data_IF_712581671357
#
_entry.id   IF_712581671357
#
_cell.length_a   1.000
_cell.length_b   1.000
_cell.length_c   1.000
_cell.angle_alpha   90.00
_cell.angle_beta   90.00
_cell.angle_gamma   90.00
#
_symmetry.space_group_name_H-M   'P 1'
#
loop_
_entity.id
_entity.type
_entity.pdbx_description
1 polymer ?
#
# COMPACT_ATOMS: atom_id res chain seq x y z
N UNK A 1 -34.96 3.74 -25.53
CA UNK A 1 -36.05 2.94 -25.01
C UNK A 1 -36.84 3.60 -26.26
N UNK A 2 -37.00 4.45 -26.81
CA UNK A 2 -37.83 5.44 -28.07
C UNK A 2 -37.92 4.52 -28.93
N UNK A 3 -37.33 3.66 -29.34
CA UNK A 3 -37.35 2.77 -30.79
C UNK A 3 -37.96 1.33 -30.49
N UNK A 4 -38.10 1.27 -29.15
CA UNK A 4 -38.46 -0.42 -28.76
C UNK A 4 -39.53 -0.64 -28.33
N UNK A 5 -40.17 -2.03 -28.50
CA UNK A 5 -41.71 -2.09 -28.40
C UNK A 5 -41.95 -2.61 -26.87
N UNK A 6 -40.89 -2.69 -26.41
CA UNK A 6 -41.03 -3.36 -25.44
C UNK A 6 -41.30 -1.85 -23.65
N UNK A 7 -42.31 -2.69 -22.84
CA UNK A 7 -42.50 -1.59 -21.80
C UNK A 7 -41.68 -1.22 -20.72
N UNK A 8 -41.67 0.20 -20.78
CA UNK A 8 -40.94 1.04 -19.89
C UNK A 8 -40.51 0.01 -18.51
N UNK A 9 -39.88 0.01 -17.82
CA UNK A 9 -39.62 -0.38 -16.49
C UNK A 9 -40.56 0.36 -15.71
N UNK A 10 -40.29 1.71 -15.88
CA UNK A 10 -40.85 2.28 -14.96
C UNK A 10 -41.90 3.26 -15.70
N UNK A 11 -43.59 3.37 -15.24
CA UNK A 11 -44.24 4.51 -15.25
C UNK A 11 -44.20 5.52 -15.26
N UNK A 12 -45.21 6.65 -16.41
CA UNK A 12 -44.69 8.05 -16.23
C UNK A 12 -45.35 8.05 -14.75
N UNK A 13 -45.72 8.15 -13.79
CA UNK A 13 -46.69 8.24 -12.93
C UNK A 13 -45.25 8.11 -11.70
N UNK A 14 -44.90 6.90 -11.90
CA UNK A 14 -43.75 6.36 -10.69
C UNK A 14 -42.50 7.39 -10.87
N UNK A 15 -42.32 8.34 -12.60
CA UNK A 15 -41.24 8.88 -12.64
C UNK A 15 -41.83 10.66 -12.11
N UNK A 16 -43.00 10.81 -12.22
CA UNK A 16 -43.41 12.01 -11.77
C UNK A 16 -43.44 12.24 -10.24
N UNK A 17 -44.20 10.83 -9.46
CA UNK A 17 -44.02 11.11 -7.76
C UNK A 17 -42.20 10.75 -7.52
N UNK A 18 -41.34 10.28 -7.95
CA UNK A 18 -39.75 10.43 -7.93
C UNK A 18 -39.68 11.59 -8.11
N UNK A 19 -39.74 12.46 -9.05
CA UNK A 19 -39.64 13.87 -9.22
C UNK A 19 -39.93 14.72 -8.25
N UNK A 20 -41.15 14.23 -7.70
CA UNK A 20 -41.92 15.40 -6.82
C UNK A 20 -41.28 15.18 -5.42
N UNK A 21 -40.72 14.12 -5.31
CA UNK A 21 -40.10 13.63 -3.52
C UNK A 21 -41.21 13.61 -3.16
N UNK A 22 -42.39 12.91 -3.17
CA UNK A 22 -43.60 12.62 -2.52
C UNK A 22 -43.81 11.80 -1.39
N UNK A 23 -42.66 10.92 -1.56
CA UNK A 23 -42.69 9.90 -0.52
C UNK A 23 -41.05 9.17 -0.64
N UNK A 24 -39.92 9.65 -0.45
CA UNK A 24 -38.99 9.22 -0.55
C UNK A 24 -38.12 7.64 -0.02
N UNK A 25 -39.33 7.08 0.77
CA UNK A 25 -39.34 5.38 0.51
C UNK A 25 -39.92 4.65 -0.04
N UNK A 26 -41.21 5.37 -1.22
CA UNK A 26 -41.86 4.43 -1.97
C UNK A 26 -41.14 4.66 -3.18
N UNK A 27 -41.13 6.13 -3.72
CA UNK A 27 -40.41 7.01 -4.64
C UNK A 27 -38.98 7.15 -4.29
N UNK A 28 -37.97 6.42 -3.99
CA UNK A 28 -36.84 7.22 -4.01
C UNK A 28 -36.03 7.68 -5.33
N UNK A 29 -34.87 9.14 -4.92
CA UNK A 29 -34.56 9.24 -5.85
C UNK A 29 -33.06 9.87 -4.61
N UNK A 30 -31.54 8.23 -4.96
CA UNK A 30 -30.83 8.28 -4.45
C UNK A 30 -29.70 9.41 -4.90
N UNK A 31 -28.93 10.48 -4.68
CA UNK A 31 -27.65 10.38 -5.19
C UNK A 31 -26.73 9.95 -4.50
N UNK A 32 -26.36 8.55 -5.08
CA UNK A 32 -25.27 7.56 -4.18
C UNK A 32 -23.56 8.07 -3.73
N UNK A 33 -23.61 9.04 -5.08
CA UNK A 33 -22.56 10.08 -4.46
C UNK A 33 -22.77 10.86 -3.05
N UNK A 34 -23.40 11.83 -3.47
CA UNK A 34 -23.99 12.44 -1.93
C UNK A 34 -23.65 11.59 -0.56
N UNK A 35 -24.45 10.44 -0.27
CA UNK A 35 -24.83 9.44 0.14
C UNK A 35 -23.35 9.20 0.93
N UNK A 36 -22.40 8.71 -0.03
CA UNK A 36 -21.08 7.78 0.24
C UNK A 36 -20.16 8.59 0.22
N UNK A 37 -20.28 10.22 -0.08
CA UNK A 37 -18.95 10.73 -0.15
C UNK A 37 -18.65 12.39 0.36
N UNK A 38 -17.94 12.35 1.08
CA UNK A 38 -18.08 13.97 2.04
C UNK A 38 -17.19 14.96 0.57
N UNK A 39 -17.69 16.26 0.27
CA UNK A 39 -16.79 17.08 -0.32
C UNK A 39 -15.78 17.27 0.16
N UNK A 40 -14.62 16.78 1.47
CA UNK A 40 -13.59 17.32 2.03
C UNK A 40 -12.89 16.10 2.49
N UNK A 41 -11.47 15.58 2.21
CA UNK A 41 -10.53 14.76 2.90
C UNK A 41 -9.59 15.94 3.79
N UNK A 42 -9.49 15.39 4.81
CA UNK A 42 -8.07 16.25 5.86
C UNK A 42 -6.92 15.28 5.82
N UNK A 43 -5.52 16.25 5.52
CA UNK A 43 -4.01 15.43 5.34
C UNK A 43 -3.41 16.58 6.66
N UNK A 44 -3.18 15.40 7.37
CA UNK A 44 -1.68 16.03 8.07
C UNK A 44 -0.78 15.76 8.23
N UNK A 45 0.14 16.39 8.23
CA UNK A 45 1.85 16.19 8.94
C UNK A 45 2.77 16.97 9.23
N UNK A 46 3.41 16.83 10.44
CA UNK A 46 4.05 16.89 10.87
C UNK A 46 5.65 16.33 10.71
N UNK A 47 6.72 16.89 10.75
CA UNK A 47 8.61 16.77 10.68
C UNK A 47 9.13 17.57 11.43
N UNK A 48 9.55 16.35 12.38
CA UNK A 48 10.79 17.46 13.60
C UNK A 48 12.23 16.46 13.01
N UNK A 49 13.12 17.23 12.97
CA UNK A 49 14.42 16.90 12.41
C UNK A 49 15.37 17.58 13.38
N UNK A 50 16.51 16.96 13.76
CA UNK A 50 17.72 17.07 14.52
C UNK A 50 18.76 16.52 13.59
N UNK A 51 20.10 17.59 13.52
CA UNK A 51 21.19 17.26 13.05
C UNK A 51 22.24 18.38 13.69
N UNK A 52 23.42 17.16 13.83
CA UNK A 52 24.67 18.10 14.46
C UNK A 52 25.68 17.13 14.31
N UNK A 53 26.88 18.04 15.19
CA UNK A 53 27.84 16.90 14.97
C UNK A 53 29.24 17.74 15.27
N UNK A 54 30.61 17.39 15.48
CA UNK A 54 31.98 17.17 15.86
C UNK A 54 32.72 17.23 14.63
N UNK A 55 33.58 17.01 15.36
CA UNK A 55 35.36 16.10 14.58
C UNK A 55 35.12 14.90 14.41
N UNK A 56 34.42 14.16 15.55
CA UNK A 56 34.46 12.58 15.43
C UNK A 56 32.78 12.21 15.49
N UNK A 57 32.11 12.99 15.26
CA UNK A 57 30.23 12.40 14.86
C UNK A 57 29.78 13.34 14.27
N UNK A 58 29.10 12.94 13.73
CA UNK A 58 28.17 13.78 12.13
C UNK A 58 26.73 12.79 12.64
N UNK A 59 25.38 13.55 12.62
CA UNK A 59 24.17 12.38 13.36
C UNK A 59 23.01 13.55 12.47
N UNK A 60 22.21 12.68 11.89
CA UNK A 60 20.68 13.72 12.03
C UNK A 60 19.70 13.18 11.60
N UNK A 61 18.65 12.66 12.59
CA UNK A 61 17.38 12.26 13.01
C UNK A 61 16.13 13.02 12.32
N UNK A 62 15.34 12.01 11.66
CA UNK A 62 13.88 12.83 11.67
C UNK A 62 12.94 12.06 11.90
N UNK A 63 11.61 12.74 12.34
CA UNK A 63 10.35 12.04 12.47
C UNK A 63 9.48 12.31 11.61
N UNK A 64 9.05 11.94 11.12
CA UNK A 64 7.83 12.52 10.11
C UNK A 64 6.25 11.28 10.67
N UNK A 65 5.66 11.80 10.96
CA UNK A 65 3.92 11.59 11.10
C UNK A 65 2.87 12.49 10.33
N UNK A 66 2.59 11.31 9.62
CA UNK A 66 1.50 11.82 8.38
C UNK A 66 -0.23 11.00 9.09
N UNK A 67 -1.00 12.06 8.60
CA UNK A 67 -2.37 11.36 8.64
C UNK A 67 -3.47 11.84 7.71
N UNK A 68 -3.84 10.53 7.22
CA UNK A 68 -5.11 11.04 5.77
C UNK A 68 -5.92 10.45 6.20
N UNK A 69 -7.36 11.47 6.24
CA UNK A 69 -8.46 10.77 6.38
C UNK A 69 -9.30 10.77 5.38
N UNK A 70 -10.03 9.73 4.87
CA UNK A 70 -10.68 9.44 3.57
C UNK A 70 -12.10 10.41 3.52
N UNK A 71 -12.54 10.39 2.16
CA UNK A 71 -13.85 10.63 1.63
C UNK A 71 -14.92 10.35 2.15
N UNK A 72 -14.89 9.26 2.76
CA UNK A 72 -16.16 8.33 2.55
C UNK A 72 -17.26 8.90 4.41
N UNK A 73 -18.39 9.13 3.36
CA UNK A 73 -19.66 9.55 4.62
C UNK A 73 -19.85 8.56 5.37
N UNK A 74 -19.29 8.08 6.26
CA UNK A 74 -19.18 6.86 7.36
C UNK A 74 -20.15 7.52 8.71
N UNK A 75 -21.56 7.47 8.47
CA UNK A 75 -22.27 7.65 9.92
C UNK A 75 -21.66 7.00 10.83
N UNK A 76 -22.40 7.42 12.01
CA UNK A 76 -22.21 6.44 13.66
C UNK A 76 -22.92 5.17 13.58
N UNK A 77 -23.64 4.77 12.63
CA UNK A 77 -24.54 3.54 12.61
C UNK A 77 -23.96 2.12 13.34
N UNK A 78 -22.40 2.02 13.16
CA UNK A 78 -21.71 1.12 14.15
C UNK A 78 -20.84 1.79 15.02
N UNK A 79 -20.11 0.53 15.80
CA UNK A 79 -19.35 0.88 17.07
C UNK A 79 -17.95 1.27 16.42
N UNK A 80 -17.74 0.71 15.40
CA UNK A 80 -16.61 1.24 14.35
C UNK A 80 -16.80 2.14 13.38
N UNK A 81 -15.24 2.44 13.13
CA UNK A 81 -15.06 3.81 12.18
C UNK A 81 -14.25 3.19 10.99
N UNK A 82 -14.94 2.99 9.74
CA UNK A 82 -15.22 2.49 8.23
C UNK A 82 -14.87 3.73 7.65
N UNK A 83 -14.06 4.95 7.45
CA UNK A 83 -13.85 5.64 7.21
C UNK A 83 -12.14 5.33 6.68
N UNK A 84 -11.74 5.46 5.40
CA UNK A 84 -10.11 5.38 5.49
C UNK A 84 -9.56 6.30 5.93
N UNK A 85 -8.25 5.34 6.80
CA UNK A 85 -7.73 6.29 7.89
C UNK A 85 -5.99 5.70 7.43
N UNK A 86 -5.11 6.39 7.27
CA UNK A 86 -3.60 6.33 7.16
C UNK A 86 -3.34 6.61 7.97
N UNK A 87 -2.52 6.33 8.98
CA UNK A 87 -1.66 6.90 9.81
C UNK A 87 0.43 6.58 9.10
N UNK A 88 1.12 7.35 8.96
CA UNK A 88 2.21 6.99 8.22
C UNK A 88 3.51 7.14 9.76
N UNK A 89 4.23 6.58 10.24
CA UNK A 89 5.43 6.68 10.92
C UNK A 89 6.60 6.91 10.05
N UNK A 90 7.44 7.35 10.06
CA UNK A 90 8.47 7.38 8.95
C UNK A 90 9.53 8.01 10.23
N UNK A 91 10.33 6.98 10.66
CA UNK A 91 12.15 7.36 11.50
C UNK A 91 13.28 7.24 10.76
N UNK A 92 14.00 8.28 10.11
CA UNK A 92 14.99 8.25 9.77
C UNK A 92 16.43 8.55 10.79
N UNK A 93 17.28 7.66 10.79
CA UNK A 93 18.52 8.11 11.65
C UNK A 93 19.57 7.38 10.71
N UNK A 94 21.07 8.91 11.01
CA UNK A 94 22.29 8.55 9.92
C UNK A 94 22.97 8.96 10.82
N UNK A 95 24.10 8.11 10.99
CA UNK A 95 25.06 8.57 12.08
C UNK A 95 26.60 8.38 11.32
N UNK A 96 27.37 8.98 11.11
CA UNK A 96 28.61 9.23 10.93
C UNK A 96 29.67 9.23 12.16
N UNK A 97 30.36 7.89 12.65
CA UNK A 97 31.55 8.53 13.21
C UNK A 97 32.85 8.17 13.00
N UNK A 98 33.64 8.85 13.03
CA UNK A 98 34.70 8.89 12.70
C UNK A 98 35.76 8.44 13.74
N UNK A 99 35.99 6.86 13.73
CA UNK A 99 36.32 6.05 14.62
C UNK A 99 38.22 6.39 15.02
N UNK A 100 38.80 6.01 14.06
CA UNK A 100 40.40 7.15 13.68
C UNK A 100 40.65 7.89 12.61
N UNK A 101 41.44 8.72 12.60
CA UNK A 101 41.90 9.43 11.51
C UNK A 101 41.80 8.96 9.71
N UNK A 102 41.83 7.54 9.89
CA UNK A 102 41.74 6.69 8.64
C UNK A 102 40.62 5.56 8.56
N UNK A 103 39.40 5.88 9.85
CA UNK A 103 38.42 4.79 9.70
C UNK A 103 36.85 5.53 10.61
N UNK A 104 35.66 5.36 9.38
CA UNK A 104 34.36 5.93 9.07
C UNK A 104 33.38 5.22 9.55
N UNK A 105 32.90 4.59 10.49
CA UNK A 105 31.64 4.10 10.17
C UNK A 105 30.53 4.74 10.19
N UNK A 106 29.57 4.58 8.91
CA UNK A 106 28.61 5.10 8.89
C UNK A 106 26.93 3.88 9.09
N UNK A 107 26.25 4.80 10.45
CA UNK A 107 25.23 3.76 10.05
C UNK A 107 23.95 4.98 9.60
N UNK A 108 22.71 3.90 8.79
CA UNK A 108 21.79 4.90 7.94
C UNK A 108 20.53 3.54 8.49
N UNK A 109 19.84 4.10 9.08
CA UNK A 109 18.60 3.71 9.33
C UNK A 109 17.28 3.97 9.56
N UNK A 110 16.17 3.64 8.55
CA UNK A 110 14.70 4.02 8.34
C UNK A 110 13.72 3.16 8.70
N UNK A 111 12.81 3.29 9.44
CA UNK A 111 11.96 2.66 9.66
C UNK A 111 10.26 3.39 9.57
N UNK A 112 9.76 2.83 9.06
CA UNK A 112 8.33 3.02 8.52
C UNK A 112 7.65 1.91 8.90
N UNK A 113 6.19 2.85 9.67
CA UNK A 113 5.05 1.90 9.91
C UNK A 113 4.12 2.83 9.12
N UNK A 114 2.98 2.03 8.84
CA UNK A 114 1.52 2.38 8.46
C UNK A 114 0.70 1.60 8.77
N UNK A 115 -0.59 2.15 9.26
CA UNK A 115 -1.48 1.73 10.00
C UNK A 115 -3.01 2.43 9.02
N UNK A 116 -3.31 1.56 8.72
CA UNK A 116 -4.66 1.86 6.90
C UNK A 116 -5.64 0.99 7.77
N UNK A 117 -7.36 2.02 8.10
CA UNK A 117 -8.06 1.32 8.29
C UNK A 117 -9.02 1.94 7.20
N UNK A 118 -9.77 0.97 7.00
CA UNK A 118 -10.90 0.98 5.62
C UNK A 118 -11.84 0.37 5.81
N UNK A 119 -12.88 0.35 4.78
CA UNK A 119 -14.06 -0.68 4.56
C UNK A 119 -13.66 -1.65 4.07
N UNK A 120 -14.37 -3.00 4.01
CA UNK A 120 -13.21 -4.26 3.30
C UNK A 120 -13.64 -4.17 1.96
N UNK A 121 -14.08 -2.83 0.77
CA UNK A 121 -14.17 -2.65 -0.03
C UNK A 121 -13.27 -1.68 -0.88
N UNK A 122 -13.54 -1.94 -2.08
CA UNK A 122 -12.41 -1.29 -2.83
C UNK A 122 -12.81 0.02 -2.98
N UNK A 123 -11.80 0.89 -3.20
CA UNK A 123 -12.79 2.17 -3.41
C UNK A 123 -13.01 2.39 -4.92
N UNK A 124 -12.65 1.76 -5.89
CA UNK A 124 -12.71 1.14 -7.41
C UNK A 124 -14.12 0.80 -7.18
N UNK A 125 -14.55 -0.12 -6.75
CA UNK A 125 -15.12 -0.76 -6.35
C UNK A 125 -16.99 -0.47 -5.89
N UNK A 126 -16.45 0.96 -5.14
CA UNK A 126 -17.19 1.90 -4.38
C UNK A 126 -18.11 2.70 -5.76
N UNK A 127 -17.03 3.19 -6.77
CA UNK A 127 -17.15 3.84 -7.40
C UNK A 127 -17.71 3.28 -8.28
N UNK A 128 -17.81 2.35 -8.75
CA UNK A 128 -18.02 1.48 -9.62
C UNK A 128 -19.57 1.21 -9.62
N UNK A 129 -19.95 0.84 -8.15
CA UNK A 129 -21.60 0.89 -7.91
C UNK A 129 -22.16 2.21 -8.20
N UNK A 130 -21.84 3.32 -7.13
CA UNK A 130 -22.04 4.55 -7.49
C UNK A 130 -22.55 4.69 -9.02
N UNK A 131 -21.69 4.25 -10.19
CA UNK A 131 -22.52 4.39 -11.05
C UNK A 131 -23.38 3.58 -12.20
N UNK A 132 -23.16 2.27 -11.11
CA UNK A 132 -24.20 1.57 -11.81
C UNK A 132 -25.32 1.11 -11.13
N UNK A 133 -25.67 1.63 -9.57
CA UNK A 133 -26.54 1.57 -8.98
C UNK A 133 -27.73 2.54 -9.64
N UNK A 134 -28.77 2.20 -9.81
CA UNK A 134 -29.76 3.09 -9.59
C UNK A 134 -30.39 4.13 -9.00
N UNK A 135 -30.49 5.39 -8.96
CA UNK A 135 -31.28 6.21 -7.97
C UNK A 135 -32.58 5.50 -7.47
N UNK A 136 -33.63 5.10 -8.25
CA UNK A 136 -34.70 5.25 -7.87
C UNK A 136 -35.21 3.86 -7.92
N UNK A 137 -34.41 1.98 -7.45
CA UNK A 137 -34.73 1.12 -7.33
C UNK A 137 -35.30 1.30 -5.44
N UNK A 138 -34.22 1.72 -5.00
CA UNK A 138 -34.55 1.76 -3.32
C UNK A 138 -33.70 2.81 -2.84
N UNK A 139 -34.30 3.34 -1.26
CA UNK A 139 -33.81 4.47 -0.84
C UNK A 139 -32.47 3.68 -0.13
N UNK A 140 -31.88 4.43 0.64
CA UNK A 140 -30.33 4.24 1.16
C UNK A 140 -30.42 2.90 2.86
N UNK A 141 -31.28 3.60 2.99
CA UNK A 141 -32.24 2.70 4.86
C UNK A 141 -33.32 3.13 4.80
N UNK A 142 -34.69 2.50 5.43
CA UNK A 142 -35.84 2.32 5.93
C UNK A 142 -35.24 3.34 7.49
N UNK A 143 -36.24 3.91 7.67
CA UNK A 143 -36.59 4.18 9.55
C UNK A 143 -36.51 2.98 10.38
N UNK A 144 -35.46 2.69 11.34
CA UNK A 144 -35.00 2.00 12.17
C UNK A 144 -36.10 1.04 12.95
N UNK A 145 -36.57 0.06 12.74
CA UNK A 145 -37.33 -0.40 13.99
C UNK A 145 -36.74 -1.68 14.83
N UNK A 146 -36.52 -1.97 15.57
CA UNK A 146 -36.15 -2.81 17.15
C UNK A 146 -34.56 -2.21 16.80
N UNK A 147 -34.07 -0.97 16.72
CA UNK A 147 -32.61 -0.72 16.89
C UNK A 147 -31.75 -0.92 15.51
N UNK A 148 -32.01 -1.91 14.72
CA UNK A 148 -31.24 -2.47 13.39
C UNK A 148 -32.04 -1.48 12.47
N UNK A 149 -30.50 -0.87 11.62
CA UNK A 149 -30.28 -0.55 10.77
C UNK A 149 -30.95 -1.39 9.37
N UNK A 150 -32.12 -1.08 8.87
CA UNK A 150 -33.08 -1.47 7.37
C UNK A 150 -32.53 -0.97 6.81
N UNK A 151 -31.68 -1.78 5.74
CA UNK A 151 -30.68 -1.24 4.48
C UNK A 151 -31.88 -1.31 3.02
N UNK A 152 -32.28 -0.68 2.61
CA UNK A 152 -33.00 -0.48 1.35
C UNK A 152 -32.24 -1.51 0.34
N UNK A 153 -33.13 -2.55 -0.48
CA UNK A 153 -32.96 -2.97 -1.60
C UNK A 153 -34.28 -3.61 -2.53
N UNK A 154 -33.91 -4.39 -3.73
CA UNK A 154 -35.14 -4.76 -4.71
C UNK A 154 -34.45 -5.96 -5.26
N UNK A 155 -35.52 -6.76 -5.69
CA UNK A 155 -35.20 -7.63 -6.94
C UNK A 155 -34.49 -7.13 -7.78
N UNK A 156 -33.16 -7.95 -8.53
CA UNK A 156 -33.35 -8.46 -10.00
C UNK A 156 -34.26 -9.07 -10.82
N UNK A 157 -33.99 -10.22 -10.23
CA UNK A 157 -34.60 -11.54 -10.83
C UNK A 157 -34.34 -12.56 -9.63
N UNK A 158 -35.37 -13.66 -9.75
CA UNK A 158 -35.64 -14.42 -8.43
C UNK A 158 -34.84 -13.95 -6.90
N UNK A 159 -33.90 -14.78 -6.87
CA UNK A 159 -33.72 -14.35 -5.72
C UNK A 159 -32.46 -13.50 -5.44
N UNK A 160 -31.69 -12.41 -6.78
CA UNK A 160 -31.01 -11.70 -7.05
C UNK A 160 -30.90 -10.59 -6.41
N UNK A 161 -30.50 -10.28 -5.69
CA UNK A 161 -30.81 -8.66 -5.16
C UNK A 161 -29.64 -7.87 -5.89
N UNK A 162 -30.15 -6.35 -5.97
CA UNK A 162 -29.44 -5.00 -6.16
C UNK A 162 -28.56 -4.89 -5.25
N UNK A 163 -27.04 -4.68 -5.51
CA UNK A 163 -26.07 -4.20 -4.46
C UNK A 163 -26.25 -3.04 -3.97
N UNK A 164 -26.71 -2.42 -2.37
CA UNK A 164 -26.65 -1.14 -1.50
C UNK A 164 -25.35 -0.44 -1.59
N UNK A 165 -24.04 0.04 -2.05
CA UNK A 165 -22.96 0.27 -1.91
C UNK A 165 -23.08 0.99 -0.46
N UNK A 166 -24.60 1.78 0.30
CA UNK A 166 -23.79 2.04 1.56
C UNK A 166 -23.91 1.12 2.18
N UNK A 167 -24.64 -0.08 2.43
CA UNK A 167 -24.45 -1.10 2.80
C UNK A 167 -23.39 -1.91 3.11
N UNK A 168 -22.43 -1.71 1.74
CA UNK A 168 -21.09 -2.64 1.65
C UNK A 168 -20.64 -1.88 1.96
N UNK A 169 -20.56 -0.37 2.42
CA UNK A 169 -19.32 0.58 2.76
C UNK A 169 -19.71 0.42 4.61
N UNK A 170 -20.51 0.36 5.04
CA UNK A 170 -21.03 0.41 6.23
C UNK A 170 -20.60 -0.48 7.13
N UNK A 171 -21.03 -1.89 6.74
CA UNK A 171 -21.67 -3.68 7.16
C UNK A 171 -19.73 -3.97 7.72
N UNK A 172 -18.95 -3.53 6.80
CA UNK A 172 -17.82 -3.87 6.98
C UNK A 172 -16.35 -3.15 7.04
N UNK A 173 -15.12 -3.68 7.91
CA UNK A 173 -14.26 -2.58 8.04
C UNK A 173 -13.09 -4.00 8.07
N UNK A 174 -11.75 -3.70 7.58
CA UNK A 174 -10.10 -3.82 7.37
C UNK A 174 -9.39 -3.08 7.99
N UNK A 175 -8.25 -3.84 8.63
CA UNK A 175 -7.33 -3.47 9.09
C UNK A 175 -5.72 -3.53 8.58
N UNK A 176 -5.18 -3.07 7.84
CA UNK A 176 -3.40 -3.10 7.27
C UNK A 176 -2.54 -2.64 8.10
N UNK A 177 -1.24 -3.36 8.65
CA UNK A 177 -0.57 -2.70 9.43
C UNK A 177 0.88 -3.39 8.80
N UNK A 178 1.61 -2.67 8.12
CA UNK A 178 2.77 -2.61 7.30
C UNK A 178 4.16 -2.19 8.18
N UNK A 179 5.06 -2.64 8.27
CA UNK A 179 6.15 -1.93 8.81
C UNK A 179 7.11 -2.47 8.07
N UNK A 180 8.13 -1.58 7.99
CA UNK A 180 9.77 -1.79 7.20
C UNK A 180 10.29 -0.93 7.82
N UNK A 181 11.69 -1.62 8.16
CA UNK A 181 13.18 -1.13 8.82
C UNK A 181 13.99 -2.04 7.77
N UNK A 182 15.03 -0.89 7.23
CA UNK A 182 16.11 -0.72 6.77
C UNK A 182 17.36 -0.65 7.47
N UNK A 183 18.23 -1.24 7.37
CA UNK A 183 19.46 -0.81 8.47
C UNK A 183 20.56 -0.82 7.54
N UNK A 184 21.74 -0.06 7.34
CA UNK A 184 22.78 -0.41 6.31
C UNK A 184 23.84 0.53 7.18
N UNK A 185 24.96 -0.39 7.51
CA UNK A 185 26.45 0.03 8.51
C UNK A 185 27.22 -0.10 7.46
N UNK A 186 27.96 0.73 7.38
CA UNK A 186 29.13 0.72 5.95
C UNK A 186 30.51 0.99 6.81
N UNK A 187 31.73 0.97 6.87
CA UNK A 187 32.95 0.85 7.28
C UNK A 187 34.09 1.46 6.05
N UNK A 188 34.24 2.44 6.08
CA UNK A 188 35.11 2.90 5.17
C UNK A 188 36.59 2.89 6.08
N UNK A 189 37.84 2.56 5.60
CA UNK A 189 39.04 2.42 5.94
C UNK A 189 39.74 3.07 4.79
N UNK A 190 40.68 4.05 5.33
CA UNK A 190 42.00 4.45 4.41
C UNK A 190 42.94 3.67 4.86
N UNK A 191 43.60 2.74 3.55
CA UNK A 191 44.66 2.13 3.91
C UNK A 191 46.10 2.80 3.26
N UNK A 192 46.18 3.83 2.97
CA UNK A 192 47.72 4.78 3.17
C UNK A 192 48.61 4.33 3.59
N UNK A 193 48.48 3.77 5.31
CA UNK A 193 49.54 3.33 5.60
C UNK A 193 50.35 2.07 4.43
N UNK A 194 49.59 1.56 4.39
CA UNK A 194 49.79 0.12 3.31
C UNK A 194 50.66 0.61 2.42
N UNK A 195 49.82 1.40 1.35
CA UNK A 195 50.08 1.86 0.29
C UNK A 195 49.21 3.09 -0.03
N UNK A 196 49.50 4.34 -0.80
CA UNK A 196 48.89 5.59 -1.25
C UNK A 196 47.94 5.19 -2.08
N UNK A 197 46.56 5.34 -1.49
CA UNK A 197 45.31 5.35 -3.06
C UNK A 197 44.72 4.13 -2.55
N UNK A 198 45.10 3.33 -1.50
CA UNK A 198 44.20 1.89 -1.37
C UNK A 198 43.29 2.66 -0.26
N UNK A 199 42.03 1.73 -0.58
CA UNK A 199 40.74 1.94 0.65
C UNK A 199 39.91 0.58 0.63
N UNK A 200 39.46 0.24 1.89
CA UNK A 200 38.50 -0.66 1.71
C UNK A 200 37.27 -0.04 2.24
N UNK A 201 35.71 -0.53 1.56
CA UNK A 201 34.95 -0.11 2.60
C UNK A 201 34.32 -1.68 2.53
N UNK A 202 33.30 -1.50 3.26
CA UNK A 202 32.23 -2.71 3.64
C UNK A 202 30.94 -2.41 4.26
N UNK A 203 30.06 -2.95 3.66
CA UNK A 203 28.37 -2.79 4.15
C UNK A 203 27.94 -4.11 4.12
N UNK A 204 26.93 -3.85 5.63
CA UNK A 204 26.10 -4.86 5.70
C UNK A 204 24.56 -3.92 5.35
N UNK A 205 24.08 -4.31 4.67
CA UNK A 205 22.18 -4.13 4.97
C UNK A 205 21.56 -5.38 5.12
N UNK A 206 20.25 -4.63 6.34
CA UNK A 206 19.14 -5.51 6.79
C UNK A 206 18.57 -4.61 7.08
N UNK A 207 17.21 -5.48 5.77
CA UNK A 207 15.88 -4.89 5.47
C UNK A 207 14.78 -6.16 5.80
N UNK A 208 14.15 -5.88 6.40
CA UNK A 208 12.88 -6.38 6.80
C UNK A 208 11.68 -5.60 6.39
N UNK A 209 10.48 -6.12 5.76
CA UNK A 209 8.94 -5.96 5.88
C UNK A 209 8.32 -6.65 6.07
N UNK A 210 7.26 -6.14 6.73
CA UNK A 210 5.92 -6.99 7.34
C UNK A 210 4.69 -6.19 7.35
N UNK A 211 3.84 -7.22 7.01
CA UNK A 211 2.59 -6.71 6.87
C UNK A 211 1.37 -8.12 7.45
N UNK A 212 0.35 -7.18 7.97
CA UNK A 212 -0.91 -7.88 9.35
C UNK A 212 -1.68 -7.42 8.17
N UNK A 213 -2.74 -8.00 8.24
CA UNK A 213 -4.07 -7.88 7.45
C UNK A 213 -5.20 -9.03 8.06
N UNK A 214 -6.75 -7.91 8.52
CA UNK A 214 -7.62 -8.92 9.52
C UNK A 214 -8.82 -8.13 8.64
N UNK A 215 -9.89 -8.59 8.43
CA UNK A 215 -10.70 -8.22 8.15
C UNK A 215 -12.26 -8.51 8.92
N UNK A 216 -13.53 -7.54 9.21
CA UNK A 216 -15.12 -8.12 9.59
C UNK A 216 -16.17 -7.51 9.09
N UNK A 217 -16.80 -8.15 9.60
CA UNK A 217 -17.88 -8.08 8.64
C UNK A 217 -19.44 -8.25 9.27
N UNK A 218 -20.41 -7.72 9.15
CA UNK A 218 -21.88 -7.75 9.02
C UNK A 218 -22.48 -8.13 8.10
N UNK A 219 -22.97 -9.12 7.77
CA UNK A 219 -23.97 -9.66 6.55
C UNK A 219 -25.35 -8.70 6.58
N UNK A 220 -25.65 -7.40 5.98
CA UNK A 220 -27.07 -6.65 5.87
C UNK A 220 -28.12 -7.46 5.73
N UNK A 221 -29.02 -7.22 6.63
CA UNK A 221 -30.95 -7.40 6.74
C UNK A 221 -31.04 -6.11 5.22
N UNK A 222 -31.35 -6.94 4.42
CA UNK A 222 -32.08 -5.77 3.03
C UNK A 222 -33.63 -5.68 3.42
N UNK A 223 -34.27 -5.00 2.79
CA UNK A 223 -35.98 -4.38 3.33
C UNK A 223 -36.71 -4.02 1.65
N UNK A 224 -37.62 -3.93 1.48
CA UNK A 224 -38.38 -3.52 0.70
C UNK A 224 -40.09 -3.29 0.76
N UNK A 225 -40.42 -2.25 0.87
CA UNK A 225 -41.71 -1.89 1.13
C UNK A 225 -42.32 -3.13 0.60
N UNK A 226 -43.05 -3.44 0.99
CA UNK A 226 -44.39 -4.89 0.82
C UNK A 226 -45.42 -4.28 -0.45
N UNK A 227 -45.80 -5.19 -1.19
CA UNK A 227 -46.71 -4.31 -2.31
C UNK A 227 -47.99 -4.64 -1.47
N UNK A 228 -48.60 -3.40 -1.68
CA UNK A 228 -50.45 -3.27 -1.55
C UNK A 228 -50.22 -2.76 -0.06
N UNK A 229 -49.04 -2.86 1.20
CA UNK A 229 -49.34 -2.20 2.20
C UNK A 229 -49.39 -0.98 2.23
N UNK A 230 -49.46 -0.08 1.47
CA UNK A 230 -49.86 1.15 1.45
C UNK A 230 -50.97 1.80 0.82
N UNK A 231 -51.35 3.05 0.94
CA UNK A 231 -52.56 3.88 0.36
C UNK A 231 -51.99 5.29 -0.63
N UNK A 232 -52.27 4.69 -1.63
CA UNK A 232 -51.34 4.97 -2.93
C UNK A 232 -52.82 6.64 -3.09
N UNK A 233 -53.57 6.72 -2.50
CA UNK A 233 -54.24 7.98 -2.48
C UNK A 233 -53.86 9.03 -1.03
N UNK A 234 -53.14 8.69 -0.31
CA UNK A 234 -52.57 9.80 0.81
C UNK A 234 -50.93 8.94 0.95
N UNK A 235 -50.15 9.43 -0.47
CA UNK A 235 -48.65 9.00 -0.45
C UNK A 235 -47.62 9.88 0.47
N UNK A 236 -47.97 10.80 1.36
CA UNK A 236 -47.08 11.36 1.90
C UNK A 236 -47.19 11.01 3.13
N UNK A 237 -48.33 10.68 3.72
CA UNK A 237 -48.41 10.07 5.06
C UNK A 237 -48.53 8.36 5.67
N UNK A 238 -48.89 7.74 4.60
CA UNK A 238 -49.02 6.52 4.50
C UNK A 238 -47.85 6.00 5.56
N UNK A 239 -48.62 4.54 5.96
CA UNK A 239 -48.02 3.69 6.46
C UNK A 239 -47.60 2.56 5.74
N UNK A 240 -46.41 1.83 5.90
CA UNK A 240 -46.37 1.07 4.93
C UNK A 240 -45.50 -0.52 6.26
N UNK A 241 -46.07 -1.63 5.13
CA UNK A 241 -45.04 -2.46 6.27
C UNK A 241 -43.35 -2.99 5.03
N UNK A 242 -42.40 -3.05 6.05
CA UNK A 242 -41.38 -4.07 5.14
C UNK A 242 -41.31 -5.30 5.14
N UNK A 243 -40.89 -5.53 4.18
CA UNK A 243 -40.46 -7.23 3.97
C UNK A 243 -39.07 -7.46 3.84
N UNK A 244 -38.94 -8.47 4.57
CA UNK A 244 -37.34 -8.85 4.48
C UNK A 244 -37.27 -9.78 3.09
N UNK A 245 -36.13 -9.66 2.46
CA UNK A 245 -35.70 -9.99 1.15
C UNK A 245 -34.37 -11.01 1.22
N UNK A 246 -34.01 -11.10 2.26
CA UNK A 246 -33.11 -12.08 2.64
C UNK A 246 -32.43 -12.73 3.94
N UNK A 247 -32.56 -14.26 3.91
CA UNK A 247 -32.80 -14.89 5.41
C UNK A 247 -30.82 -14.83 5.85
N UNK A 248 -29.90 -14.32 5.06
CA UNK A 248 -28.83 -14.76 5.63
C UNK A 248 -28.25 -13.52 6.08
N UNK A 249 -28.78 -12.53 6.93
CA UNK A 249 -28.39 -11.44 7.53
C UNK A 249 -28.27 -11.73 8.52
N UNK A 250 -26.92 -10.97 9.91
CA UNK A 250 -26.69 -11.43 10.83
C UNK A 250 -26.41 -9.71 11.80
N UNK A 251 -26.99 -10.32 13.02
CA UNK A 251 -26.60 -9.18 14.26
C UNK A 251 -25.45 -9.15 15.04
N UNK A 252 -24.32 -10.31 14.32
CA UNK A 252 -23.09 -10.16 14.58
C UNK A 252 -22.18 -10.27 13.76
N UNK A 253 -20.79 -9.45 14.21
CA UNK A 253 -19.58 -9.35 12.98
C UNK A 253 -18.98 -10.30 13.17
N UNK A 254 -18.80 -10.98 12.07
CA UNK A 254 -17.93 -12.04 11.70
C UNK A 254 -16.30 -11.81 11.33
N UNK A 255 -15.71 -12.58 11.96
CA UNK A 255 -14.30 -12.22 11.76
C UNK A 255 -13.67 -13.36 10.26
N UNK A 256 -13.11 -12.47 9.01
CA UNK A 256 -13.05 -13.11 7.69
C UNK A 256 -11.04 -13.62 8.02
N UNK A 257 -10.76 -13.81 6.99
CA UNK A 257 -9.27 -13.82 6.65
C UNK A 257 -8.12 -12.84 7.98
N UNK A 258 -7.07 -13.88 8.25
CA UNK A 258 -6.14 -12.94 8.77
C UNK A 258 -5.00 -13.40 7.80
N UNK A 259 -4.26 -12.26 7.35
CA UNK A 259 -3.36 -12.37 6.33
C UNK A 259 -1.88 -11.90 7.26
N UNK A 260 -1.16 -12.47 7.04
CA UNK A 260 0.46 -12.41 7.76
C UNK A 260 1.54 -12.18 6.31
N UNK A 261 2.15 -11.48 6.16
CA UNK A 261 3.21 -11.94 5.09
C UNK A 261 4.56 -10.85 5.63
N UNK A 262 5.78 -11.45 5.23
CA UNK A 262 6.91 -10.98 5.74
C UNK A 262 7.85 -11.17 4.81
N UNK A 263 9.29 -10.26 4.43
CA UNK A 263 10.06 -10.79 3.94
C UNK A 263 11.54 -9.91 4.82
N UNK A 264 12.39 -10.41 4.56
CA UNK A 264 13.94 -10.00 4.42
C UNK A 264 14.69 -10.43 3.86
N UNK A 265 15.63 -8.95 3.90
CA UNK A 265 17.07 -9.04 2.73
C UNK A 265 18.15 -8.80 3.96
N UNK A 266 18.94 -9.74 3.49
CA UNK A 266 20.39 -9.54 4.33
C UNK A 266 21.48 -9.36 2.92
N UNK A 267 22.09 -8.21 2.90
CA UNK A 267 23.28 -7.75 2.08
C UNK A 267 24.63 -7.25 2.74
N UNK A 268 25.72 -8.28 2.17
CA UNK A 268 27.18 -8.33 2.38
C UNK A 268 27.61 -7.93 1.28
N UNK A 269 28.52 -6.74 1.81
CA UNK A 269 29.14 -6.11 0.16
C UNK A 269 30.89 -5.85 1.57
N UNK A 270 31.98 -5.90 -0.04
CA UNK A 270 32.99 -5.81 0.57
C UNK A 270 33.66 -5.41 -0.69
N UNK A 271 34.73 -3.75 -0.97
CA UNK A 271 35.02 -3.19 -1.88
C UNK A 271 36.11 -2.79 -1.32
N UNK A 272 37.63 -3.61 -2.53
CA UNK A 272 38.99 -3.15 -2.05
C UNK A 272 39.15 -1.98 -3.33
N UNK A 273 39.40 -1.00 -3.08
CA UNK A 273 39.72 0.30 -4.34
C UNK A 273 41.34 0.46 -4.16
N UNK A 274 42.10 0.68 -5.49
CA UNK A 274 43.12 1.40 -5.39
C UNK A 274 42.81 2.45 -6.80
N UNK A 275 43.36 3.50 -6.23
CA UNK A 275 44.35 4.49 -7.29
C UNK A 275 45.05 4.95 -7.31
N UNK A 276 46.05 5.42 -8.09
CA UNK A 276 47.16 5.97 -7.98
C UNK A 276 48.04 7.04 -8.90
N UNK A 277 48.35 7.52 -9.43
CA UNK A 277 49.36 8.46 -10.18
C UNK A 277 50.77 8.00 -10.00
N UNK A 278 51.30 7.64 -11.09
CA UNK A 278 53.07 7.76 -11.61
C UNK A 278 53.35 8.66 -12.20
N UNK A 279 53.93 9.50 -12.40
CA UNK A 279 53.50 10.73 -13.12
C UNK A 279 52.75 10.87 -14.56
N UNK A 280 52.99 10.17 -15.16
CA UNK A 280 52.23 10.31 -16.99
C UNK A 280 50.57 9.16 -16.60
N UNK A 281 51.39 7.51 -16.13
CA UNK A 281 50.69 6.54 -15.49
C UNK A 281 49.60 7.08 -14.56
N UNK A 282 48.08 6.78 -15.05
CA UNK A 282 46.69 6.76 -13.57
C UNK A 282 46.64 4.96 -13.68
N UNK A 283 46.88 4.17 -12.82
CA UNK A 283 46.37 3.05 -12.31
C UNK A 283 45.00 2.75 -11.24
N UNK A 284 44.18 2.21 -11.75
CA UNK A 284 43.00 2.04 -10.64
C UNK A 284 42.64 0.31 -10.78
N UNK A 285 42.36 0.03 -9.87
CA UNK A 285 41.85 -1.48 -9.23
C UNK A 285 40.23 -1.30 -8.22
N UNK A 286 39.90 -2.08 -8.55
CA UNK A 286 38.67 -2.74 -8.06
C UNK A 286 38.43 -3.93 -7.84
N UNK A 287 38.41 -4.36 -6.56
CA UNK A 287 37.44 -5.77 -5.96
C UNK A 287 36.50 -5.71 -5.13
N UNK A 288 35.33 -6.39 -5.89
CA UNK A 288 34.38 -6.56 -5.06
C UNK A 288 33.67 -7.92 -4.77
N UNK A 289 33.15 -8.27 -3.53
CA UNK A 289 32.63 -9.22 -3.35
C UNK A 289 31.27 -8.35 -2.89
N UNK A 290 29.96 -9.34 -3.32
CA UNK A 290 28.63 -9.05 -3.01
C UNK A 290 27.80 -10.48 -2.67
N UNK A 291 27.27 -10.70 -1.73
CA UNK A 291 26.64 -11.96 -1.25
C UNK A 291 25.29 -11.15 -0.60
N UNK A 292 24.13 -11.67 -1.29
CA UNK A 292 22.87 -11.50 -0.77
C UNK A 292 21.55 -12.64 -0.36
N UNK A 293 20.92 -12.28 0.38
CA UNK A 293 19.87 -13.33 0.66
C UNK A 293 18.61 -12.72 1.10
N UNK A 294 17.41 -13.14 0.02
CA UNK A 294 16.10 -12.61 -0.27
C UNK A 294 15.68 -13.62 0.99
N UNK A 295 14.93 -13.55 1.41
CA UNK A 295 13.88 -14.69 2.68
C UNK A 295 12.25 -14.16 2.57
N UNK A 296 11.29 -14.86 1.80
CA UNK A 296 10.03 -14.45 1.83
C UNK A 296 9.03 -15.83 2.07
N UNK A 297 9.99 -16.94 2.47
CA UNK A 297 9.56 -18.40 2.35
C UNK A 297 10.25 -18.87 2.67
N UNK A 298 10.10 -20.68 3.17
CA UNK A 298 10.83 -20.81 4.21
C UNK A 298 12.50 -21.63 3.30
N UNK A 299 12.70 -21.37 1.97
CA UNK A 299 13.75 -21.38 1.42
C UNK A 299 13.90 -19.43 1.25
N UNK A 300 15.40 -19.52 1.43
CA UNK A 300 16.09 -18.66 0.83
C UNK A 300 16.07 -18.22 -0.72
N UNK A 301 16.32 -16.90 -1.34
CA UNK A 301 16.98 -16.98 -2.54
C UNK A 301 18.61 -16.26 -2.21
N UNK A 302 19.85 -16.93 -2.34
CA UNK A 302 20.79 -16.15 -2.38
C UNK A 302 22.11 -16.39 -3.47
N UNK A 303 22.16 -14.96 -4.06
CA UNK A 303 23.19 -14.83 -4.85
C UNK A 303 24.56 -14.47 -4.52
N UNK A 304 25.45 -14.80 -4.95
CA UNK A 304 27.03 -13.71 -4.59
C UNK A 304 27.83 -13.87 -5.99
N UNK A 305 28.86 -13.30 -5.57
CA UNK A 305 29.62 -12.59 -7.16
C UNK A 305 30.76 -11.91 -6.62
N UNK A 306 31.77 -12.16 -7.05
CA UNK A 306 33.18 -11.15 -7.47
C UNK A 306 33.17 -10.78 -8.53
N UNK A 307 33.80 -9.24 -8.50
CA UNK A 307 33.84 -8.51 -9.81
C UNK A 307 34.78 -8.18 -9.76
N UNK A 308 35.75 -7.98 -10.44
CA UNK A 308 36.97 -6.80 -10.51
C UNK A 308 36.64 -5.66 -11.77
N UNK A 309 37.77 -4.77 -12.00
CA UNK A 309 37.66 -3.61 -12.68
C UNK A 309 39.51 -3.44 -12.33
N UNK A 310 39.93 -3.57 -13.77
CA UNK A 310 41.32 -2.78 -13.87
C UNK A 310 41.17 -1.63 -14.89
N UNK A 311 41.88 -0.64 -14.55
CA UNK A 311 41.94 0.88 -15.40
C UNK A 311 43.26 1.28 -15.74
N UNK A 312 44.16 1.48 -16.67
CA UNK A 312 44.96 2.04 -16.89
C UNK A 312 44.75 3.06 -17.75
N UNK A 313 45.54 4.48 -17.78
CA UNK A 313 45.51 5.34 -18.63
C UNK A 313 46.88 6.13 -18.48
N UNK A 314 47.90 6.47 -19.69
CA UNK A 314 49.06 7.35 -19.90
C UNK A 314 48.57 8.72 -20.52
N UNK A 315 49.02 9.08 -19.84
CA UNK A 315 49.03 10.69 -20.08
C UNK A 315 47.29 11.55 -20.86
N UNK A 316 46.41 9.99 -19.88
CA UNK A 316 44.84 10.75 -20.85
C UNK A 316 44.48 10.29 -21.73
N UNK A 317 45.75 9.89 -22.58
CA UNK A 317 45.14 9.72 -24.25
C UNK A 317 45.21 8.15 -24.44
N UNK A 318 46.32 6.88 -23.72
CA UNK A 318 45.61 6.04 -24.59
C UNK A 318 45.25 5.41 -22.87
N UNK A 319 44.10 4.45 -23.16
CA UNK A 319 42.97 4.28 -22.22
C UNK A 319 43.01 2.80 -22.35
N UNK A 320 42.76 1.62 -20.87
CA UNK A 320 42.92 0.36 -21.05
C UNK A 320 42.01 0.25 -19.35
N UNK A 321 40.68 -0.83 -20.06
CA UNK A 321 39.91 -1.46 -19.14
C UNK A 321 39.57 -2.77 -19.06
N UNK A 322 39.79 -3.45 -18.21
CA UNK A 322 39.23 -4.85 -17.92
C UNK A 322 38.82 -5.05 -16.88
N UNK A 323 37.30 -5.67 -17.11
CA UNK A 323 36.83 -5.83 -15.82
C UNK A 323 36.44 -7.36 -16.18
N UNK A 324 35.95 -8.20 -15.24
CA UNK A 324 35.15 -9.46 -14.58
C UNK A 324 34.18 -9.10 -13.76
N UNK A 325 33.10 -10.27 -14.01
CA UNK A 325 32.18 -10.78 -13.21
C UNK A 325 32.22 -11.95 -13.26
N UNK A 326 32.09 -12.72 -11.62
CA UNK A 326 31.92 -14.48 -11.55
C UNK A 326 31.16 -13.95 -10.50
N UNK A 327 29.95 -14.85 -10.91
CA UNK A 327 28.57 -14.22 -9.96
C UNK A 327 27.78 -15.57 -9.95
N UNK A 328 27.54 -16.09 -9.05
CA UNK A 328 26.71 -17.28 -8.99
C UNK A 328 25.20 -17.03 -8.56
N UNK A 329 24.51 -17.70 -8.71
CA UNK A 329 22.92 -17.89 -8.20
C UNK A 329 22.47 -19.37 -7.88
N UNK A 330 22.44 -19.86 -6.30
CA UNK A 330 21.74 -21.22 -6.04
C UNK A 330 20.00 -21.56 -7.22
N UNK A 331 19.92 -20.36 -7.56
CA UNK A 331 18.36 -21.37 -8.33
C UNK A 331 18.82 -22.09 -9.80
N UNK A 332 20.34 -22.38 -9.88
CA UNK A 332 21.12 -22.87 -11.13
C UNK A 332 21.19 -24.34 -10.11
N UNK A 333 21.59 -25.35 -10.87
CA UNK A 333 22.25 -26.36 -10.58
C UNK A 333 23.40 -26.23 -10.04
N UNK A 334 24.02 -27.23 -9.39
CA UNK A 334 25.09 -26.93 -8.43
C UNK A 334 26.57 -26.71 -9.40
N UNK A 335 26.39 -27.42 -10.25
CA UNK A 335 27.50 -26.92 -11.34
C UNK A 335 27.44 -25.69 -12.31
N UNK A 336 25.99 -25.64 -12.63
CA UNK A 336 25.83 -24.44 -13.49
C UNK A 336 25.52 -23.28 -12.61
N UNK A 337 25.74 -22.99 -11.54
CA UNK A 337 25.76 -22.03 -10.25
C UNK A 337 26.64 -20.79 -10.57
N UNK A 338 27.13 -20.88 -11.03
CA UNK A 338 28.41 -19.76 -11.53
C UNK A 338 28.64 -19.23 -12.99
N UNK A 339 29.02 -18.25 -13.07
CA UNK A 339 29.59 -17.98 -14.41
C UNK A 339 30.25 -16.73 -14.48
N UNK A 340 31.39 -16.77 -15.30
CA UNK A 340 32.44 -16.14 -15.70
C UNK A 340 32.04 -14.76 -16.90
N UNK A 341 32.17 -13.60 -16.73
CA UNK A 341 31.95 -12.90 -17.53
C UNK A 341 32.67 -11.24 -17.68
N UNK A 342 33.92 -11.73 -18.50
CA UNK A 342 35.14 -11.08 -19.08
C UNK A 342 34.56 -9.75 -20.09
N UNK A 343 34.85 -8.48 -19.47
CA UNK A 343 34.78 -7.20 -20.58
C UNK A 343 36.55 -6.63 -20.63
N UNK A 344 36.23 -6.47 -21.79
CA UNK A 344 37.70 -5.90 -22.21
C UNK A 344 37.39 -3.98 -22.99
N UNK A 345 38.10 -2.79 -23.01
CA UNK A 345 37.68 -1.95 -23.25
C UNK A 345 39.31 -1.35 -23.68
N UNK A 346 39.23 -0.71 -24.79
CA UNK A 346 40.72 0.12 -25.12
C UNK A 346 39.83 1.93 -25.80
N UNK A 347 40.97 2.56 -25.35
CA UNK A 347 40.61 3.96 -25.93
C UNK A 347 41.81 4.96 -26.39
N UNK A 348 41.22 5.82 -27.45
CA UNK A 348 43.16 6.50 -27.46
C UNK A 348 42.44 7.48 -28.27
#
# INVERSE_FOLDING_TARGET
ARNSSATPKYSATDMERTASGVNPYLYPDVNWQDVLFKNMSMRQRANVNISGGGSKVKYYMSLDVSHDSGLLNTGKAYSWNNNINIMNYTFQNNIAYKLTPTTTIKMNMNAQIRQKKSPNVSSEDLFKQILTTTPIEFPVTYPSQDGRIMYGNNIISGSTLYTNPYARMMTSFAETNENTLNTVIKIDQDLDFITKGLKINAFVNFKTWSSSYFDRSIAPYYYRIKSGSYDETDLENTNYELELLNSNGSDYISQSAIGKSSDQTFELQFNLNYARQFGLHNVGAMLLYKQREYRSDVLPNRNQGLSGRLTYDYGQRYLFEFNFGYNGTERLAKEDRFGFFPAVSLGW
#
